data_IF_976758839926
#
_entry.id   IF_976758839926
#
_cell.length_a   1.000
_cell.length_b   1.000
_cell.length_c   1.000
_cell.angle_alpha   90.00
_cell.angle_beta   90.00
_cell.angle_gamma   90.00
#
_symmetry.space_group_name_H-M   'P 1'
#
loop_
_entity.id
_entity.type
_entity.pdbx_description
1 polymer ?
#
# COMPACT_ATOMS: atom_id res chain seq x y z
N UNK A 1 12.90 -6.12 -20.79
CA UNK A 1 13.00 -5.56 -18.84
C UNK A 1 12.50 -3.83 -19.11
N UNK A 2 12.73 -3.39 -20.23
CA UNK A 2 12.70 -1.95 -20.25
C UNK A 2 11.21 -1.44 -20.92
N UNK A 3 10.38 -1.72 -21.65
CA UNK A 3 8.96 -1.11 -21.85
C UNK A 3 8.20 -0.88 -20.69
N UNK A 4 7.80 -1.90 -19.84
CA UNK A 4 6.84 -1.69 -19.21
C UNK A 4 7.62 -0.92 -17.56
N UNK A 5 9.00 -0.78 -17.26
CA UNK A 5 9.07 0.55 -16.56
C UNK A 5 8.92 1.90 -16.48
N UNK A 6 8.83 2.49 -18.29
CA UNK A 6 7.91 3.33 -18.50
C UNK A 6 6.60 3.79 -18.31
N UNK A 7 6.11 2.68 -17.81
CA UNK A 7 4.42 2.95 -17.65
C UNK A 7 4.11 2.48 -16.09
N UNK A 8 4.67 1.55 -15.43
CA UNK A 8 4.82 1.49 -14.07
C UNK A 8 4.61 2.65 -13.30
N UNK A 9 5.01 3.78 -13.35
CA UNK A 9 4.96 4.80 -12.64
C UNK A 9 3.75 5.74 -12.90
N UNK A 10 2.98 5.54 -13.66
CA UNK A 10 1.68 6.07 -14.09
C UNK A 10 0.43 4.82 -13.64
N UNK A 11 0.67 3.68 -13.19
CA UNK A 11 -0.56 3.01 -12.74
C UNK A 11 0.20 2.46 -11.36
N UNK A 12 1.20 2.29 -11.03
CA UNK A 12 1.86 2.18 -9.69
C UNK A 12 1.22 3.37 -8.93
N UNK A 13 -0.08 3.06 -7.93
CA UNK A 13 0.04 4.19 -6.94
C UNK A 13 0.90 4.77 -6.20
N UNK A 14 1.11 5.57 -5.31
CA UNK A 14 1.76 6.45 -4.60
C UNK A 14 1.82 5.77 -3.00
N UNK A 15 0.97 5.43 -2.79
CA UNK A 15 1.09 4.08 -1.55
C UNK A 15 1.05 3.22 -1.18
N UNK A 16 1.51 2.42 -3.03
CA UNK A 16 1.99 1.19 -2.95
C UNK A 16 3.45 0.88 -2.20
N UNK A 17 3.84 0.34 -1.31
CA UNK A 17 5.17 0.53 -0.88
C UNK A 17 6.15 -0.66 -1.11
N UNK A 18 5.09 -1.84 -1.27
CA UNK A 18 6.11 -3.36 -2.02
C UNK A 18 6.45 -3.44 -3.05
N UNK A 19 7.52 -3.82 -3.43
CA UNK A 19 8.23 -4.22 -4.91
C UNK A 19 8.55 -2.93 -5.48
N UNK A 20 8.48 -1.72 -5.35
CA UNK A 20 8.67 -0.51 -6.16
C UNK A 20 10.40 -0.05 -5.85
N UNK A 21 11.23 -0.27 -6.72
CA UNK A 21 12.53 0.66 -6.66
C UNK A 21 12.20 1.41 -5.72
N UNK A 22 13.51 1.81 -5.32
CA UNK A 22 13.72 3.11 -4.44
C UNK A 22 12.53 3.36 -2.86
N UNK A 23 11.61 2.89 -3.01
CA UNK A 23 10.89 2.08 -1.83
C UNK A 23 11.44 1.60 -0.80
N UNK A 24 11.26 1.55 0.13
CA UNK A 24 12.19 0.82 1.61
C UNK A 24 10.91 0.22 2.41
N UNK A 25 10.92 -0.93 3.07
CA UNK A 25 9.84 -1.23 3.85
C UNK A 25 9.61 -0.15 5.15
N UNK A 26 10.16 0.49 5.66
CA UNK A 26 10.28 1.80 6.50
C UNK A 26 9.40 2.68 5.85
N UNK A 27 9.33 2.84 4.51
CA UNK A 27 7.93 3.65 4.21
C UNK A 27 6.64 2.95 4.14
N UNK A 28 6.17 1.64 4.24
CA UNK A 28 5.03 1.28 4.52
C UNK A 28 5.40 1.10 6.35
N UNK A 29 6.06 1.08 7.02
CA UNK A 29 5.74 0.93 8.55
C UNK A 29 5.40 2.59 8.92
N UNK A 30 5.80 3.73 8.21
CA UNK A 30 5.48 4.92 8.61
C UNK A 30 4.11 5.30 7.94
N UNK A 31 3.38 4.39 7.28
CA UNK A 31 2.49 4.79 6.26
C UNK A 31 1.44 3.59 7.46
N UNK A 32 2.08 2.76 7.70
CA UNK A 32 1.03 2.22 8.75
C UNK A 32 0.66 3.15 9.84
N UNK A 33 1.97 3.56 10.57
CA UNK A 33 1.38 4.51 11.67
C UNK A 33 0.75 5.76 11.53
N UNK A 34 0.52 6.45 10.16
CA UNK A 34 -0.42 7.60 9.75
C UNK A 34 -1.96 6.85 9.68
N UNK A 35 -2.14 6.01 9.01
CA UNK A 35 -4.03 4.93 9.52
C UNK A 35 -3.84 5.22 11.19
N UNK A 36 -2.67 4.38 11.81
CA UNK A 36 -3.19 4.20 13.19
C UNK A 36 -3.27 5.60 14.13
N UNK A 37 -2.71 6.67 13.53
CA UNK A 37 -2.36 7.84 13.93
C UNK A 37 -3.99 8.85 13.87
N UNK A 38 -4.51 8.60 12.38
CA UNK A 38 -6.11 8.95 11.78
C UNK A 38 -7.01 8.37 12.67
N UNK A 39 -6.80 6.82 12.88
CA UNK A 39 -8.12 6.39 13.98
C UNK A 39 -8.69 7.36 15.24
N UNK A 40 -7.27 8.50 15.79
CA UNK A 40 -8.02 8.97 16.85
C UNK A 40 -8.63 10.17 16.71
N UNK A 41 -8.71 10.46 15.55
CA UNK A 41 -9.65 11.61 14.68
C UNK A 41 -10.76 11.79 15.58
N UNK A 42 -11.49 12.54 15.73
CA UNK A 42 -13.02 12.52 16.12
C UNK A 42 -13.46 12.71 14.51
N UNK A 43 -13.93 12.18 14.64
CA UNK A 43 -15.10 11.58 13.40
C UNK A 43 -16.11 11.44 13.79
N UNK A 44 -17.98 11.82 12.52
CA UNK A 44 -19.13 11.82 13.21
C UNK A 44 -19.08 10.31 13.54
N UNK A 45 -19.03 9.31 13.28
CA UNK A 45 -18.89 8.18 13.84
C UNK A 45 -17.63 7.46 14.05
N UNK A 46 -17.37 6.09 13.63
CA UNK A 46 -16.05 5.41 13.81
C UNK A 46 -14.85 5.10 12.80
N UNK A 47 -13.98 5.45 13.41
CA UNK A 47 -12.64 4.82 12.38
C UNK A 47 -12.85 3.60 12.57
N UNK A 48 -11.97 3.19 11.35
CA UNK A 48 -12.04 1.57 11.07
C UNK A 48 -10.82 1.53 10.12
N UNK A 49 -9.58 0.59 10.52
CA UNK A 49 -8.77 0.01 9.44
C UNK A 49 -8.58 -1.37 9.03
N UNK A 50 -9.01 -1.69 7.75
CA UNK A 50 -8.80 -3.17 7.33
C UNK A 50 -7.29 -3.30 6.60
N UNK A 51 -7.15 -4.49 7.17
CA UNK A 51 -5.78 -5.44 6.98
C UNK A 51 -6.73 -6.27 5.87
N UNK A 52 -6.15 -6.47 5.03
CA UNK A 52 -6.37 -7.08 3.71
C UNK A 52 -4.99 -8.30 3.28
N UNK A 53 -5.12 -9.28 3.35
CA UNK A 53 -3.99 -9.98 2.97
C UNK A 53 -4.56 -11.45 1.46
N UNK A 54 -3.90 -11.08 1.01
CA UNK A 54 -4.55 -12.05 0.02
C UNK A 54 -3.59 -13.33 -0.26
N UNK A 55 -3.84 -14.20 0.29
CA UNK A 55 -3.80 -15.94 0.36
C UNK A 55 -2.67 -16.15 -0.61
N UNK A 56 -1.74 -16.60 -0.73
CA UNK A 56 -1.08 -17.57 -2.48
C UNK A 56 -1.37 -16.44 -3.46
N UNK A 57 -0.67 -14.94 -3.59
CA UNK A 57 -1.44 -13.75 -4.24
C UNK A 57 -1.14 -14.20 -5.83
N UNK A 58 0.31 -15.26 -5.93
CA UNK A 58 0.64 -15.49 -7.27
C UNK A 58 0.23 -16.60 -7.66
N UNK A 59 -0.55 -17.68 -6.95
CA UNK A 59 -1.08 -18.84 -7.87
C UNK A 59 -2.77 -18.76 -8.18
N UNK A 60 -3.08 -17.06 -7.26
CA UNK A 60 -4.37 -16.90 -7.08
C UNK A 60 -4.27 -15.78 -8.85
N UNK A 61 -3.88 -15.80 -9.30
CA UNK A 61 -3.51 -14.90 -10.84
C UNK A 61 -3.80 -16.01 -11.64
N UNK A 62 -5.14 -15.54 -12.91
CA UNK A 62 -5.51 -16.28 -14.11
C UNK A 62 -4.91 -15.44 -15.24
#
# INVERSE_FOLDING_TARGET
MSHLTSILPKIISPYQMGFVKGKAITDNILLAQEFCHDLDVRVRSSNIILKLDISKAYDNID
#
